data_IF_397996603197
#
_entry.id   IF_397996603197
#
_cell.length_a   1.000
_cell.length_b   1.000
_cell.length_c   1.000
_cell.angle_alpha   90.00
_cell.angle_beta   90.00
_cell.angle_gamma   90.00
#
_symmetry.space_group_name_H-M   'P 1'
#
loop_
_entity.id
_entity.type
_entity.pdbx_description
1 polymer ?
#
# COMPACT_ATOMS: atom_id res chain seq x y z
N UNK A 1 21.40 -19.97 15.86
CA UNK A 1 21.73 -20.00 14.94
C UNK A 1 21.59 -18.22 14.45
N UNK A 2 22.39 -17.61 14.35
CA UNK A 2 22.25 -16.28 14.16
C UNK A 2 22.40 -15.58 12.55
N UNK A 3 21.27 -15.40 12.18
CA UNK A 3 21.07 -14.91 10.98
C UNK A 3 21.45 -13.90 10.78
N UNK A 4 22.72 -13.52 10.42
CA UNK A 4 23.65 -12.33 9.58
C UNK A 4 22.46 -11.95 8.64
N UNK A 5 21.81 -10.80 9.10
CA UNK A 5 21.27 -9.84 7.74
C UNK A 5 22.26 -8.77 7.38
N UNK A 6 22.37 -8.89 6.19
CA UNK A 6 23.33 -8.67 5.42
C UNK A 6 22.33 -6.52 5.41
N UNK A 7 23.60 -5.84 5.80
CA UNK A 7 22.57 -4.10 5.79
C UNK A 7 22.47 -4.24 4.75
N UNK A 8 20.95 -3.33 4.65
CA UNK A 8 20.05 -2.97 3.34
C UNK A 8 21.26 -2.40 2.64
N UNK A 9 21.58 -2.62 1.37
CA UNK A 9 22.08 -1.47 0.24
C UNK A 9 21.35 -0.35 0.29
N UNK A 10 21.97 0.10 0.50
CA UNK A 10 21.41 1.82 0.35
C UNK A 10 20.62 1.97 -1.20
N UNK A 11 19.65 2.37 -1.15
CA UNK A 11 18.58 2.52 -2.69
C UNK A 11 19.65 3.73 -3.10
N UNK A 12 19.91 3.53 -4.49
CA UNK A 12 20.58 4.98 -5.03
C UNK A 12 19.56 6.08 -4.80
N UNK A 13 20.35 7.41 -4.46
CA UNK A 13 19.80 8.31 -4.12
C UNK A 13 19.09 8.88 -5.48
N UNK A 14 17.56 8.95 -5.33
CA UNK A 14 16.97 9.81 -6.64
C UNK A 14 17.63 11.56 -6.91
N UNK A 15 18.23 10.99 -8.04
CA UNK A 15 18.43 12.40 -8.60
C UNK A 15 17.36 12.96 -9.50
N UNK A 16 16.39 13.11 -10.14
CA UNK A 16 15.71 13.93 -10.73
C UNK A 16 14.91 14.89 -10.06
N UNK A 17 14.28 15.51 -11.51
CA UNK A 17 13.18 16.47 -10.36
C UNK A 17 11.87 15.91 -9.66
N UNK A 18 11.59 16.63 -8.61
CA UNK A 18 10.59 15.86 -7.95
C UNK A 18 9.23 15.65 -8.55
N UNK A 19 8.62 14.49 -8.75
CA UNK A 19 7.14 14.56 -9.57
C UNK A 19 6.36 15.76 -9.94
N UNK A 20 5.85 16.62 -10.88
CA UNK A 20 5.23 17.04 -10.90
C UNK A 20 3.55 16.64 -10.90
N UNK A 21 2.75 16.78 -10.53
CA UNK A 21 1.02 16.59 -10.45
C UNK A 21 0.93 16.75 -12.04
N UNK A 22 0.05 15.70 -12.73
CA UNK A 22 -0.41 16.23 -14.03
C UNK A 22 -1.99 15.83 -13.55
N UNK A 23 -2.77 16.78 -14.54
CA UNK A 23 -4.30 17.06 -14.18
C UNK A 23 -4.69 15.26 -14.88
N UNK A 24 -4.39 15.37 -15.99
CA UNK A 24 -4.31 14.14 -17.17
C UNK A 24 -3.26 13.53 -17.43
N UNK A 25 -3.59 12.29 -17.19
CA UNK A 25 -2.42 11.04 -17.52
C UNK A 25 -3.26 10.54 -19.01
N UNK A 26 -1.93 10.86 -19.94
CA UNK A 26 -2.15 10.95 -21.22
C UNK A 26 -1.81 9.65 -21.98
N UNK A 27 -0.99 8.48 -21.10
CA UNK A 27 -0.35 7.71 -21.82
C UNK A 27 -1.29 5.93 -21.84
N UNK A 28 -1.13 5.23 -22.69
CA UNK A 28 -1.36 3.65 -22.37
C UNK A 28 -2.99 3.60 -22.32
N UNK A 29 -3.79 4.30 -22.83
CA UNK A 29 -5.39 4.06 -22.36
C UNK A 29 -6.07 5.67 -23.03
N UNK A 30 -7.01 5.05 -24.88
CA UNK A 30 -7.68 5.92 -24.92
C UNK A 30 -8.62 6.05 -24.48
N UNK A 31 -9.68 7.26 -24.84
CA UNK A 31 -11.00 7.89 -24.13
C UNK A 31 -11.91 6.90 -23.96
N UNK A 32 -12.19 5.72 -24.52
CA UNK A 32 -13.29 5.06 -24.60
C UNK A 32 -12.80 3.75 -23.57
N UNK A 33 -11.62 3.41 -23.38
CA UNK A 33 -11.12 2.96 -22.26
C UNK A 33 -10.74 3.19 -20.92
N UNK A 34 -10.40 4.48 -20.68
CA UNK A 34 -10.95 5.65 -19.96
C UNK A 34 -12.06 5.33 -19.15
N UNK A 35 -13.18 6.04 -20.31
CA UNK A 35 -14.68 5.71 -19.31
C UNK A 35 -14.63 4.03 -19.08
N UNK A 36 -14.30 3.61 -19.65
CA UNK A 36 -14.71 1.81 -19.24
C UNK A 36 -13.91 1.51 -18.09
N UNK A 37 -13.40 2.18 -17.98
CA UNK A 37 -12.05 1.23 -16.64
C UNK A 37 -11.60 2.14 -15.76
N UNK A 38 -11.19 2.83 -16.30
CA UNK A 38 -10.41 4.68 -15.19
C UNK A 38 -11.40 5.21 -14.36
N UNK A 39 -12.35 5.60 -15.00
CA UNK A 39 -14.04 6.52 -14.41
C UNK A 39 -14.59 5.56 -12.92
N UNK A 40 -14.68 4.62 -13.54
CA UNK A 40 -15.43 3.47 -12.26
C UNK A 40 -14.62 3.43 -11.12
N UNK A 41 -13.06 3.16 -11.53
CA UNK A 41 -12.18 2.69 -10.55
C UNK A 41 -11.53 3.86 -9.58
N UNK A 42 -12.06 5.06 -10.41
CA UNK A 42 -11.88 6.41 -9.41
C UNK A 42 -13.04 6.97 -8.82
N UNK A 43 -13.96 6.26 -9.29
CA UNK A 43 -15.47 6.50 -7.89
C UNK A 43 -15.68 5.46 -7.37
N UNK A 44 -14.95 4.25 -7.41
CA UNK A 44 -14.75 3.36 -6.23
C UNK A 44 -13.96 3.72 -4.81
N UNK A 45 -12.93 4.44 -5.80
CA UNK A 45 -12.02 4.91 -4.87
C UNK A 45 -11.86 5.92 -4.09
N UNK A 46 -12.82 7.22 -4.81
CA UNK A 46 -13.51 8.09 -3.54
C UNK A 46 -14.54 7.52 -2.59
N UNK A 47 -15.15 6.64 -3.21
CA UNK A 47 -15.84 5.43 -2.25
C UNK A 47 -15.29 5.55 -1.04
N UNK A 48 -14.51 4.35 -1.65
CA UNK A 48 -13.14 3.89 -0.09
C UNK A 48 -12.50 4.87 1.10
N UNK A 49 -12.33 6.27 0.06
CA UNK A 49 -11.77 7.14 0.71
C UNK A 49 -12.83 8.12 2.00
N UNK A 50 -14.25 7.84 1.25
CA UNK A 50 -15.31 8.84 2.20
C UNK A 50 -15.68 7.60 3.60
N UNK A 51 -15.33 6.23 3.37
CA UNK A 51 -15.15 5.59 3.88
C UNK A 51 -14.08 5.11 5.02
N UNK A 52 -13.47 5.95 4.98
CA UNK A 52 -12.47 6.33 6.34
C UNK A 52 -11.05 5.72 5.21
N UNK A 53 -10.67 5.36 4.37
CA UNK A 53 -9.44 4.59 3.96
C UNK A 53 -8.67 5.66 4.13
N UNK A 54 -7.69 5.64 4.43
CA UNK A 54 -6.77 6.79 4.63
C UNK A 54 -5.03 6.19 4.37
N UNK A 55 -4.16 7.29 3.81
CA UNK A 55 -2.60 6.69 3.77
C UNK A 55 -1.68 5.77 4.58
N UNK A 56 -2.18 6.57 5.68
CA UNK A 56 -1.73 5.58 7.26
C UNK A 56 -2.11 4.57 6.90
N UNK A 57 -3.48 4.01 7.04
CA UNK A 57 -4.05 2.62 7.08
C UNK A 57 -3.77 1.94 6.21
N UNK A 58 -3.14 2.33 5.12
CA UNK A 58 -2.89 1.39 3.97
C UNK A 58 -1.59 1.47 4.12
N UNK A 59 -0.39 1.91 4.87
CA UNK A 59 0.83 1.95 5.07
C UNK A 59 0.92 0.56 6.41
N UNK A 60 -0.40 1.08 7.25
CA UNK A 60 -0.33 -0.25 8.42
C UNK A 60 -0.70 -1.63 7.59
N UNK A 61 -1.41 -1.59 6.64
CA UNK A 61 -1.96 -2.68 6.04
C UNK A 61 -0.52 -3.80 5.41
N UNK A 62 -0.06 -2.88 4.70
CA UNK A 62 1.62 -3.23 4.07
C UNK A 62 2.36 -3.61 4.86
N UNK A 63 2.55 -3.07 5.92
CA UNK A 63 3.65 -3.91 6.75
C UNK A 63 2.81 -5.05 7.90
N UNK A 64 1.58 -4.52 7.97
CA UNK A 64 0.72 -5.80 8.89
C UNK A 64 1.20 -7.47 7.85
N UNK A 65 0.78 -7.25 6.55
CA UNK A 65 1.02 -8.36 5.59
C UNK A 65 2.52 -8.72 5.21
N UNK A 66 3.18 -7.79 5.99
CA UNK A 66 4.77 -8.04 5.11
C UNK A 66 5.06 -8.05 3.40
N UNK A 67 3.71 -6.98 3.02
CA UNK A 67 3.97 -6.67 1.70
C UNK A 67 4.74 -5.35 1.03
N UNK A 68 5.37 -5.60 0.66
CA UNK A 68 6.78 -4.80 -0.27
C UNK A 68 5.69 -3.70 -0.91
N UNK A 69 5.31 -2.67 -1.52
CA UNK A 69 4.50 -2.13 -2.26
C UNK A 69 5.26 -1.85 -3.39
N UNK A 70 6.59 -1.60 -3.22
CA UNK A 70 7.38 -1.65 -4.58
C UNK A 70 8.13 -2.49 -5.11
N UNK A 71 7.96 -3.60 -4.22
CA UNK A 71 8.72 -5.28 -4.78
C UNK A 71 8.22 -5.40 -6.00
N UNK A 72 8.27 -6.27 -7.05
CA UNK A 72 8.19 -6.94 -8.09
C UNK A 72 7.10 -7.98 -7.74
N UNK A 73 5.77 -8.42 -7.88
CA UNK A 73 4.82 -9.49 -7.09
C UNK A 73 4.43 -10.37 -8.26
N UNK A 74 4.30 -11.93 -7.61
CA UNK A 74 3.63 -12.67 -8.48
C UNK A 74 2.37 -12.30 -8.85
N UNK A 75 1.86 -11.99 -7.84
CA UNK A 75 0.06 -11.40 -8.19
C UNK A 75 -0.26 -9.96 -7.65
N UNK A 76 -0.80 -9.54 -8.59
CA UNK A 76 -1.40 -8.22 -8.47
C UNK A 76 -2.01 -8.30 -7.10
N UNK A 77 -1.84 -6.95 -6.51
CA UNK A 77 -2.54 -6.75 -5.17
C UNK A 77 -4.27 -7.23 -4.73
N UNK A 78 -4.88 -6.97 -5.45
CA UNK A 78 -6.12 -7.11 -5.28
C UNK A 78 -6.30 -8.83 -5.30
N UNK A 79 -5.85 -9.79 -6.16
CA UNK A 79 -5.79 -10.88 -5.62
C UNK A 79 -4.88 -11.28 -4.22
N UNK A 80 -4.45 -11.00 -3.23
CA UNK A 80 -3.78 -11.27 -2.21
C UNK A 80 -4.13 -12.56 -1.78
N UNK A 81 -3.35 -13.14 -1.31
CA UNK A 81 -4.12 -14.44 -1.03
C UNK A 81 -4.05 -14.64 0.41
N UNK A 82 -3.34 -14.10 1.40
CA UNK A 82 -3.23 -13.69 2.35
C UNK A 82 -1.88 -14.60 3.02
N UNK A 83 -2.37 -15.26 4.36
CA UNK A 83 -0.38 -15.49 4.67
C UNK A 83 0.60 -16.46 3.48
N UNK A 84 0.01 -17.06 3.03
CA UNK A 84 0.18 -18.19 1.92
C UNK A 84 0.84 -17.48 0.52
N UNK A 85 0.68 -16.04 0.72
CA UNK A 85 1.15 -15.47 -0.66
C UNK A 85 2.07 -14.93 -1.04
N UNK A 86 2.29 -15.76 -1.93
CA UNK A 86 4.26 -15.54 -2.64
C UNK A 86 4.53 -14.28 -2.10
N UNK A 87 3.70 -13.01 -2.25
CA UNK A 87 4.07 -11.60 -2.55
C UNK A 87 4.48 -11.40 -0.75
N UNK A 88 4.24 -12.51 0.01
CA UNK A 88 4.70 -11.79 1.49
C UNK A 88 6.03 -11.84 1.83
N UNK A 89 7.14 -11.33 2.42
CA UNK A 89 7.88 -11.64 2.87
C UNK A 89 8.18 -12.60 4.06
N UNK A 90 7.01 -12.84 4.52
CA UNK A 90 7.16 -13.95 5.71
C UNK A 90 5.76 -14.30 5.95
N UNK A 91 5.27 -15.58 5.95
CA UNK A 91 3.79 -15.83 6.49
C UNK A 91 3.29 -15.17 7.89
N UNK A 92 4.09 -14.57 8.82
CA UNK A 92 3.66 -14.24 9.88
C UNK A 92 3.52 -13.24 9.88
N UNK A 93 2.00 -12.63 10.68
CA UNK A 93 2.22 -10.83 10.83
C UNK A 93 3.36 -10.26 11.49
N UNK A 94 3.52 -8.96 11.34
CA UNK A 94 4.33 -7.99 12.08
C UNK A 94 3.53 -8.02 13.47
N UNK A 95 4.05 -7.91 15.09
CA UNK A 95 3.07 -7.46 16.29
C UNK A 95 2.71 -5.79 15.27
N UNK A 96 1.35 -5.25 16.33
CA UNK A 96 1.34 -4.43 16.16
C UNK A 96 1.85 -2.59 16.63
N UNK A 97 2.52 -3.38 17.67
CA UNK A 97 3.50 -2.24 18.23
C UNK A 97 4.82 -2.10 17.10
N UNK A 98 5.70 -2.46 16.71
CA UNK A 98 6.35 -2.75 15.47
C UNK A 98 5.66 -2.19 13.85
N UNK A 99 4.70 -2.21 14.04
CA UNK A 99 3.62 -1.36 12.72
C UNK A 99 3.90 0.44 12.73
N UNK A 100 3.34 0.06 13.68
CA UNK A 100 3.41 1.86 14.53
C UNK A 100 4.70 2.34 14.33
N UNK A 101 5.64 1.53 14.96
CA UNK A 101 7.47 2.19 14.89
C UNK A 101 7.96 2.48 13.64
N UNK A 102 7.53 1.53 12.53
CA UNK A 102 7.97 1.28 11.10
C UNK A 102 6.86 2.53 10.17
N UNK A 103 5.54 2.94 10.54
CA UNK A 103 4.78 3.84 9.71
C UNK A 103 5.09 5.33 10.17
N UNK A 104 5.25 5.40 11.28
CA UNK A 104 6.32 6.90 12.09
C UNK A 104 7.32 6.97 11.26
N UNK A 105 8.29 6.02 11.54
CA UNK A 105 9.76 6.26 10.70
C UNK A 105 9.72 6.45 9.09
N UNK A 106 8.47 5.58 8.52
CA UNK A 106 8.90 5.84 7.15
C UNK A 106 7.89 7.11 6.64
N UNK A 107 6.94 7.55 7.41
CA UNK A 107 6.13 9.13 7.29
C UNK A 107 7.20 10.03 7.51
N UNK A 108 8.08 9.49 8.47
CA UNK A 108 8.77 11.16 9.04
C UNK A 108 7.78 11.73 9.43
N UNK A 109 6.89 11.92 10.16
CA UNK A 109 5.80 12.86 10.30
C UNK A 109 5.28 12.68 12.04
N UNK A 110 5.35 13.29 12.86
CA UNK A 110 4.39 13.13 14.26
C UNK A 110 2.93 12.68 14.55
N UNK A 111 2.75 11.66 13.43
CA UNK A 111 1.23 11.71 13.09
C UNK A 111 0.79 10.73 14.58
N UNK A 112 -0.45 10.77 15.21
CA UNK A 112 -1.26 9.75 15.71
C UNK A 112 -1.47 8.71 15.16
N UNK A 113 -1.03 7.56 14.97
CA UNK A 113 -1.38 6.12 14.35
C UNK A 113 -2.52 5.88 15.07
N UNK A 114 -2.57 6.09 15.92
CA UNK A 114 -4.54 5.61 16.69
C UNK A 114 -5.45 6.27 16.20
N UNK A 115 -5.01 7.61 16.70
CA UNK A 115 -6.12 8.36 16.06
C UNK A 115 -6.79 8.05 14.49
N UNK A 116 -5.43 8.29 13.50
CA UNK A 116 -5.42 8.02 12.04
C UNK A 116 -6.19 6.77 11.26
N UNK A 117 -6.68 6.05 12.69
CA UNK A 117 -7.28 4.27 12.23
C UNK A 117 -8.17 4.36 12.93
N UNK A 118 -8.88 5.16 13.63
CA UNK A 118 -10.39 5.42 14.40
C UNK A 118 -10.94 5.24 13.74
N UNK A 119 -11.72 5.79 12.56
CA UNK A 119 -12.22 5.69 11.37
C UNK A 119 -12.01 4.62 10.02
N UNK A 120 -10.37 4.04 9.73
CA UNK A 120 -9.89 3.37 9.09
C UNK A 120 -11.17 1.78 8.90
N UNK A 121 -11.28 1.36 8.12
CA UNK A 121 -12.42 0.26 7.61
C UNK A 121 -11.39 -0.99 7.96
N UNK A 122 -11.79 -2.13 8.39
CA UNK A 122 -11.27 -3.18 8.37
C UNK A 122 -10.64 -3.28 7.00
N UNK A 123 -9.56 -3.92 6.31
CA UNK A 123 -9.05 -4.45 5.03
C UNK A 123 -10.20 -5.19 4.47
N UNK A 124 -11.02 -4.59 3.59
CA UNK A 124 -12.01 -6.09 2.74
C UNK A 124 -10.95 -7.01 2.21
N UNK A 125 -11.63 -8.49 2.64
CA UNK A 125 -10.59 -9.93 1.84
C UNK A 125 -11.47 -10.05 0.57
N UNK A 126 -10.62 -11.07 0.39
CA UNK A 126 -10.80 -11.34 -1.29
C UNK A 126 -12.77 -11.69 -1.50
N UNK A 127 -13.14 -12.02 -0.15
CA UNK A 127 -14.57 -12.68 -0.39
C UNK A 127 -15.62 -11.96 -0.74
N UNK A 128 -15.20 -9.92 -0.73
CA UNK A 128 -15.85 -9.00 -0.42
C UNK A 128 -15.47 -8.19 -2.20
N UNK A 129 -14.87 -9.02 -2.66
CA UNK A 129 -14.30 -8.30 -4.15
C UNK A 129 -15.46 -8.80 -5.34
N UNK A 130 -16.47 -7.89 -5.28
CA UNK A 130 -17.34 -8.49 -6.96
C UNK A 130 -16.94 -8.87 -7.85
#
# INVERSE_FOLDING_TARGET
MVLHQEPPRATPRFHGPAPVSIDVWGWGTDESEKKKWVVPAIDELKQLQQEGVTGVGLCCTFFMRRVQPLKARANPLFQYAGPTDPTRELEANLPWLEVKAWVVSMLKMGIDIVEALNNHPSPRSHAHNP
#
